data_IF_633921816914
#
_entry.id   IF_633921816914
#
_cell.length_a   1.000
_cell.length_b   1.000
_cell.length_c   1.000
_cell.angle_alpha   90.00
_cell.angle_beta   90.00
_cell.angle_gamma   90.00
#
_symmetry.space_group_name_H-M   'P 1'
#
loop_
_entity.id
_entity.type
_entity.pdbx_description
1 polymer ?
#
# COMPACT_ATOMS: atom_id res chain seq x y z
N UNK A 1 -48.91 -32.34 -35.21
CA UNK A 1 -47.99 -31.95 -36.46
C UNK A 1 -47.84 -30.31 -35.92
N UNK A 2 -48.50 -29.55 -34.75
CA UNK A 2 -48.54 -28.57 -34.97
C UNK A 2 -47.33 -28.04 -33.71
N UNK A 3 -47.16 -28.95 -33.07
CA UNK A 3 -45.95 -28.41 -32.00
C UNK A 3 -44.24 -28.22 -32.69
N UNK A 4 -44.22 -29.18 -33.31
CA UNK A 4 -42.75 -29.33 -33.82
C UNK A 4 -42.43 -27.72 -34.78
N UNK A 5 -43.51 -27.09 -35.06
CA UNK A 5 -43.38 -25.61 -36.02
C UNK A 5 -43.04 -24.66 -35.03
N UNK A 6 -43.44 -24.38 -33.80
CA UNK A 6 -43.04 -23.53 -32.88
C UNK A 6 -41.63 -23.73 -32.52
N UNK A 7 -41.13 -24.44 -32.48
CA UNK A 7 -39.42 -24.67 -31.63
C UNK A 7 -38.62 -24.05 -32.49
N UNK A 8 -38.72 -24.65 -34.28
CA UNK A 8 -38.01 -24.26 -35.25
C UNK A 8 -37.94 -22.91 -35.72
N UNK A 9 -39.16 -21.87 -35.08
CA UNK A 9 -38.78 -20.79 -35.51
C UNK A 9 -38.23 -19.86 -34.66
N UNK A 10 -38.09 -20.51 -33.09
CA UNK A 10 -37.46 -20.09 -31.84
C UNK A 10 -36.00 -19.86 -31.98
N UNK A 11 -35.62 -21.06 -32.97
CA UNK A 11 -34.13 -21.17 -32.84
C UNK A 11 -33.78 -19.82 -34.36
N UNK A 12 -34.35 -19.62 -35.74
CA UNK A 12 -34.50 -18.90 -36.72
C UNK A 12 -33.92 -17.43 -36.37
N UNK A 13 -34.39 -16.95 -35.07
CA UNK A 13 -34.24 -15.26 -34.99
C UNK A 13 -32.76 -15.38 -33.63
N UNK A 14 -32.69 -16.07 -33.31
CA UNK A 14 -31.30 -15.87 -32.49
C UNK A 14 -30.14 -15.90 -33.19
N UNK A 15 -30.18 -14.25 -34.13
CA UNK A 15 -29.04 -13.84 -34.71
C UNK A 15 -27.99 -13.32 -34.03
N UNK A 16 -26.88 -13.65 -33.96
CA UNK A 16 -25.32 -13.55 -32.68
C UNK A 16 -25.38 -12.45 -32.99
N UNK A 17 -25.87 -11.85 -32.18
CA UNK A 17 -25.55 -10.84 -30.70
C UNK A 17 -24.09 -10.28 -31.02
N UNK A 18 -23.76 -9.89 -32.68
CA UNK A 18 -22.13 -9.53 -32.66
C UNK A 18 -22.30 -7.94 -32.18
N UNK A 19 -21.56 -8.06 -31.48
CA UNK A 19 -20.73 -6.87 -30.75
C UNK A 19 -20.17 -5.87 -31.72
N UNK A 20 -20.98 -4.43 -32.50
CA UNK A 20 -20.37 -3.87 -33.03
C UNK A 20 -19.52 -2.77 -32.70
N UNK A 21 -18.61 -2.90 -33.90
CA UNK A 21 -17.41 -1.60 -33.75
C UNK A 21 -17.63 -0.38 -34.42
N UNK A 22 -17.01 0.39 -33.50
CA UNK A 22 -17.51 2.16 -34.07
C UNK A 22 -16.39 2.82 -33.98
N UNK A 23 -16.25 3.67 -34.99
CA UNK A 23 -15.13 4.26 -34.87
C UNK A 23 -15.34 5.67 -34.47
N UNK A 24 -14.98 6.42 -33.10
CA UNK A 24 -15.40 7.54 -32.83
C UNK A 24 -14.61 8.37 -32.86
N UNK A 25 -15.01 9.96 -33.27
CA UNK A 25 -14.41 11.31 -34.12
C UNK A 25 -14.55 12.12 -32.70
N UNK A 26 -13.11 12.81 -32.53
CA UNK A 26 -13.43 13.58 -31.37
C UNK A 26 -13.97 14.51 -31.24
N UNK A 27 -14.47 15.52 -30.61
CA UNK A 27 -15.88 16.88 -30.48
C UNK A 27 -16.42 16.42 -29.61
N UNK A 28 -17.05 17.93 -28.87
CA UNK A 28 -17.83 17.59 -27.80
C UNK A 28 -18.95 16.78 -27.87
N UNK A 29 -19.08 16.33 -26.76
CA UNK A 29 -20.48 15.66 -26.72
C UNK A 29 -20.83 14.15 -27.08
N UNK A 30 -19.52 13.94 -28.22
CA UNK A 30 -19.14 13.04 -29.15
C UNK A 30 -19.02 11.51 -28.76
N UNK A 31 -18.15 11.32 -27.66
CA UNK A 31 -18.38 10.19 -27.05
C UNK A 31 -19.51 9.81 -26.34
N UNK A 32 -20.35 11.13 -25.35
CA UNK A 32 -21.71 10.39 -24.94
C UNK A 32 -23.02 10.07 -26.07
N UNK A 33 -22.89 11.03 -26.96
CA UNK A 33 -23.30 10.51 -28.11
C UNK A 33 -23.35 8.82 -28.58
N UNK A 34 -21.80 8.67 -28.96
CA UNK A 34 -21.60 7.44 -29.13
C UNK A 34 -21.67 6.10 -28.28
N UNK A 35 -21.69 6.32 -27.24
CA UNK A 35 -22.26 5.64 -25.91
C UNK A 35 -23.86 5.73 -25.99
N UNK A 36 -24.68 6.46 -26.12
CA UNK A 36 -26.35 6.53 -25.82
C UNK A 36 -26.26 5.78 -27.21
N UNK A 37 -25.64 5.72 -28.14
CA UNK A 37 -25.96 4.81 -29.61
C UNK A 37 -25.30 3.53 -29.67
N UNK A 38 -24.71 3.44 -28.73
CA UNK A 38 -23.84 1.89 -28.70
C UNK A 38 -25.08 0.85 -27.91
N UNK A 39 -25.21 -0.19 -28.47
CA UNK A 39 -25.70 -1.78 -27.93
C UNK A 39 -24.96 -2.27 -26.90
N UNK A 40 -25.60 -2.80 -25.84
CA UNK A 40 -24.46 -3.68 -24.80
C UNK A 40 -23.76 -4.60 -25.21
N UNK A 41 -22.23 -4.89 -25.45
CA UNK A 41 -21.33 -5.56 -25.58
C UNK A 41 -20.71 -4.66 -26.59
N UNK A 42 -20.96 -3.76 -27.37
CA UNK A 42 -20.46 -2.89 -28.41
C UNK A 42 -18.98 -2.53 -28.06
N UNK A 43 -18.30 -1.98 -29.41
CA UNK A 43 -16.90 -1.98 -28.99
C UNK A 43 -16.83 -0.44 -29.82
N UNK A 44 -16.47 0.88 -28.49
CA UNK A 44 -16.21 2.07 -29.14
C UNK A 44 -14.67 2.72 -29.09
N UNK A 45 -14.52 2.89 -30.61
CA UNK A 45 -12.74 2.91 -30.93
C UNK A 45 -12.39 4.06 -30.84
N UNK A 46 -12.11 5.09 -30.20
CA UNK A 46 -11.46 5.88 -30.12
C UNK A 46 -10.40 6.59 -30.91
N UNK A 47 -10.70 7.64 -31.96
CA UNK A 47 -9.44 8.35 -32.58
C UNK A 47 -8.61 9.20 -31.94
N UNK A 48 -7.46 9.78 -32.28
CA UNK A 48 -6.35 10.80 -31.43
C UNK A 48 -7.63 12.18 -31.75
N UNK A 49 -7.20 12.65 -30.33
CA UNK A 49 -8.17 13.99 -30.32
C UNK A 49 -9.00 14.14 -29.14
N UNK A 50 -10.19 15.43 -28.68
CA UNK A 50 -10.34 15.66 -27.25
C UNK A 50 -11.82 15.34 -27.46
N UNK A 51 -12.22 14.34 -26.65
CA UNK A 51 -13.71 14.40 -26.61
C UNK A 51 -14.33 14.82 -25.08
N UNK A 52 -14.81 16.07 -25.31
CA UNK A 52 -15.02 16.76 -24.81
C UNK A 52 -16.21 16.60 -23.81
N UNK A 53 -16.45 16.70 -22.81
CA UNK A 53 -17.50 17.02 -21.61
C UNK A 53 -17.59 15.19 -20.87
N UNK A 54 -18.15 15.19 -19.47
CA UNK A 54 -17.89 14.32 -18.46
C UNK A 54 -19.11 13.59 -19.34
N UNK A 55 -18.92 11.97 -19.22
CA UNK A 55 -19.23 10.86 -19.60
C UNK A 55 -20.09 9.92 -18.88
N UNK A 56 -21.08 9.34 -18.69
CA UNK A 56 -21.86 8.20 -17.94
C UNK A 56 -21.97 7.12 -19.17
N UNK A 57 -21.02 5.51 -18.86
CA UNK A 57 -21.20 4.40 -19.32
C UNK A 57 -22.25 3.68 -19.10
N UNK A 58 -23.29 3.54 -19.33
CA UNK A 58 -24.32 3.08 -18.18
C UNK A 58 -25.17 1.73 -18.97
N UNK A 59 -24.22 1.17 -19.85
CA UNK A 59 -24.04 -0.12 -20.21
C UNK A 59 -22.76 -0.83 -20.66
N UNK A 60 -22.81 -2.63 -20.57
CA UNK A 60 -22.06 -3.11 -20.98
C UNK A 60 -21.09 -2.48 -22.21
N UNK A 61 -19.91 -2.29 -22.19
CA UNK A 61 -19.15 -1.58 -23.51
C UNK A 61 -17.71 -1.42 -23.61
N UNK A 62 -16.99 -2.07 -24.13
CA UNK A 62 -15.49 -1.43 -24.24
C UNK A 62 -15.50 -0.45 -25.11
N UNK A 63 -14.66 0.56 -24.34
CA UNK A 63 -14.50 1.87 -25.20
C UNK A 63 -12.51 1.84 -25.06
N UNK A 64 -12.04 1.35 -26.32
CA UNK A 64 -10.59 1.51 -26.25
C UNK A 64 -10.24 2.41 -27.86
N UNK A 65 -8.89 3.57 -26.96
CA UNK A 65 -7.70 4.31 -27.98
C UNK A 65 -6.59 4.24 -27.48
N UNK A 66 -5.92 5.07 -28.80
CA UNK A 66 -4.64 5.38 -28.75
C UNK A 66 -4.45 6.41 -27.19
N UNK A 67 -3.41 6.83 -26.38
CA UNK A 67 -3.04 7.61 -25.63
C UNK A 67 -3.73 9.25 -25.84
N UNK A 68 -2.99 9.59 -27.35
CA UNK A 68 -3.90 10.79 -28.18
C UNK A 68 -5.18 10.87 -28.18
N UNK A 69 -6.19 10.01 -27.59
CA UNK A 69 -7.86 9.76 -27.06
C UNK A 69 -7.33 10.81 -26.04
N UNK A 70 -8.14 11.81 -25.76
CA UNK A 70 -8.16 12.89 -24.62
C UNK A 70 -9.84 12.75 -24.31
N UNK A 71 -10.18 12.06 -22.69
CA UNK A 71 -11.44 12.49 -22.41
C UNK A 71 -11.49 13.26 -21.66
N UNK A 72 -12.29 14.41 -21.49
CA UNK A 72 -11.82 15.73 -20.67
C UNK A 72 -13.20 16.15 -20.05
N UNK A 73 -13.20 16.29 -18.26
CA UNK A 73 -14.30 16.10 -18.38
C UNK A 73 -14.75 18.29 -17.92
N UNK A 74 -13.65 18.88 -18.57
CA UNK A 74 -14.00 20.28 -18.56
C UNK A 74 -14.09 20.90 -17.23
N UNK A 75 -13.43 20.12 -15.97
CA UNK A 75 -13.06 20.69 -14.87
C UNK A 75 -14.68 20.73 -13.90
N UNK A 76 -15.43 19.70 -14.34
CA UNK A 76 -16.21 19.15 -13.83
C UNK A 76 -16.97 18.25 -13.52
N UNK A 77 -17.10 17.25 -11.82
CA UNK A 77 -17.96 16.34 -11.70
C UNK A 77 -16.34 15.29 -12.09
N UNK A 78 -17.16 14.23 -11.97
CA UNK A 78 -15.91 12.90 -12.50
C UNK A 78 -16.11 13.01 -14.17
N UNK A 79 -15.15 12.77 -14.82
CA UNK A 79 -14.62 12.75 -16.33
C UNK A 79 -15.35 11.55 -16.94
N UNK A 80 -15.25 10.44 -16.47
CA UNK A 80 -15.73 9.12 -16.67
C UNK A 80 -16.71 8.45 -15.54
N UNK A 81 -17.81 8.24 -15.56
CA UNK A 81 -18.73 7.56 -14.68
C UNK A 81 -19.40 6.31 -14.92
N UNK A 82 -18.86 4.82 -14.29
CA UNK A 82 -19.08 3.56 -14.88
C UNK A 82 -20.61 2.94 -14.02
N UNK A 83 -21.36 3.02 -14.36
CA UNK A 83 -22.43 2.30 -13.87
C UNK A 83 -22.98 1.25 -14.14
N UNK A 84 -22.49 0.86 -15.23
CA UNK A 84 -23.24 -0.57 -16.00
C UNK A 84 -21.73 -1.94 -15.29
N UNK A 85 -21.94 -2.97 -15.12
CA UNK A 85 -21.43 -4.06 -15.25
C UNK A 85 -20.77 -4.34 -16.23
N UNK A 86 -19.46 -5.16 -16.64
CA UNK A 86 -18.76 -5.57 -17.88
C UNK A 86 -18.04 -4.60 -18.68
N UNK A 87 -18.08 -3.43 -18.47
CA UNK A 87 -17.78 -1.87 -18.80
C UNK A 87 -16.13 -2.06 -19.16
N UNK A 88 -15.52 -2.45 -19.99
CA UNK A 88 -14.33 -2.06 -20.45
C UNK A 88 -13.35 -0.58 -20.36
N UNK A 89 -12.48 -0.04 -20.41
CA UNK A 89 -11.42 1.53 -20.71
C UNK A 89 -10.33 0.83 -20.84
N UNK A 90 -10.13 1.05 -21.67
CA UNK A 90 -8.66 0.88 -22.36
C UNK A 90 -7.74 1.86 -23.20
N UNK A 91 -6.38 2.06 -23.24
CA UNK A 91 -5.45 2.94 -23.97
C UNK A 91 -5.67 4.13 -23.80
N UNK A 92 -6.35 5.13 -23.30
CA UNK A 92 -6.99 6.80 -23.71
C UNK A 92 -6.26 7.31 -22.63
N UNK A 93 -6.16 8.74 -22.19
CA UNK A 93 -6.14 9.91 -21.85
C UNK A 93 -7.43 10.07 -21.18
N UNK A 94 -7.44 10.59 -19.76
CA UNK A 94 -8.43 11.06 -19.04
C UNK A 94 -8.22 12.10 -18.20
N UNK A 95 -8.38 13.61 -18.42
CA UNK A 95 -7.80 14.58 -17.32
C UNK A 95 -9.19 15.28 -17.32
N UNK A 96 -9.33 16.37 -16.61
CA UNK A 96 -10.01 17.70 -16.23
C UNK A 96 -11.14 17.45 -15.33
N UNK A 97 -11.17 16.65 -14.52
CA UNK A 97 -12.00 16.55 -13.18
C UNK A 97 -12.65 17.63 -12.36
N UNK A 98 -13.63 17.65 -12.33
CA UNK A 98 -13.70 18.87 -11.12
C UNK A 98 -12.95 18.92 -9.17
N UNK A 99 -13.18 19.83 -8.72
CA UNK A 99 -11.92 19.71 -7.87
C UNK A 99 -12.53 19.68 -6.49
N UNK A 100 -14.00 18.57 -6.45
CA UNK A 100 -14.36 18.73 -5.28
C UNK A 100 -14.14 17.26 -4.18
N UNK A 101 -13.21 17.54 -3.36
CA UNK A 101 -12.89 16.08 -2.68
C UNK A 101 -14.08 15.25 -1.69
N UNK A 102 -14.68 16.22 -1.60
CA UNK A 102 -16.03 15.34 -0.69
C UNK A 102 -17.39 14.78 -1.71
N UNK A 103 -16.91 15.32 -2.97
CA UNK A 103 -17.99 14.29 -4.41
C UNK A 103 -16.75 13.15 -4.58
N UNK A 104 -15.95 13.44 -4.42
CA UNK A 104 -14.80 12.33 -4.95
C UNK A 104 -14.36 12.72 -6.41
N UNK A 105 -14.59 13.70 -6.75
CA UNK A 105 -14.65 14.04 -8.49
C UNK A 105 -13.56 13.24 -8.51
N UNK A 106 -13.24 12.51 -9.77
CA UNK A 106 -12.21 11.62 -10.23
C UNK A 106 -12.27 11.65 -12.12
N UNK A 107 -11.42 11.07 -12.36
CA UNK A 107 -11.01 11.01 -13.46
C UNK A 107 -11.84 9.68 -14.31
N UNK A 108 -11.70 8.45 -13.74
CA UNK A 108 -12.65 7.34 -13.84
C UNK A 108 -13.45 6.89 -12.38
N UNK A 109 -14.85 7.02 -12.26
CA UNK A 109 -15.61 6.68 -11.00
C UNK A 109 -16.46 5.10 -11.45
N UNK A 110 -15.92 4.20 -10.45
CA UNK A 110 -16.47 2.80 -11.06
C UNK A 110 -18.01 3.17 -9.97
N UNK A 111 -19.05 2.78 -10.19
CA UNK A 111 -20.11 3.24 -9.23
C UNK A 111 -21.16 1.61 -8.47
N UNK A 112 -21.24 2.07 -7.35
CA UNK A 112 -22.07 0.56 -6.82
C UNK A 112 -22.78 0.09 -7.87
N UNK A 113 -22.86 -1.73 -8.34
CA UNK A 113 -23.65 -2.50 -9.31
C UNK A 113 -22.92 -2.28 -10.74
N UNK A 114 -21.93 -1.59 -10.70
CA UNK A 114 -21.14 -1.77 -12.00
C UNK A 114 -19.26 -2.71 -11.43
N UNK A 115 -20.14 -3.91 -11.80
CA UNK A 115 -19.21 -5.31 -11.12
C UNK A 115 -18.65 -5.40 -12.50
N UNK A 116 -17.48 -6.19 -12.53
CA UNK A 116 -16.12 -6.26 -13.34
C UNK A 116 -15.88 -5.52 -14.24
N UNK A 117 -15.59 -4.44 -13.63
CA UNK A 117 -15.20 -3.23 -14.60
C UNK A 117 -14.02 -3.34 -14.77
N UNK A 118 -13.33 -2.99 -16.08
CA UNK A 118 -11.75 -3.45 -16.36
C UNK A 118 -11.20 -1.74 -16.96
N UNK A 119 -10.51 -1.52 -16.05
CA UNK A 119 -9.89 -0.33 -16.33
C UNK A 119 -8.42 -0.50 -16.86
N UNK A 120 -7.79 -0.40 -17.88
CA UNK A 120 -6.69 -0.89 -18.25
C UNK A 120 -6.01 0.88 -18.88
N UNK A 121 -4.52 0.33 -19.04
CA UNK A 121 -3.41 1.04 -19.84
C UNK A 121 -3.85 2.72 -20.06
N UNK A 122 -5.12 3.48 -19.17
CA UNK A 122 -4.72 4.30 -18.90
C UNK A 122 -3.73 5.53 -18.66
N UNK A 123 -3.58 6.89 -19.09
CA UNK A 123 -3.44 7.93 -18.87
C UNK A 123 -4.10 8.60 -17.84
N UNK A 124 -4.24 8.66 -16.58
CA UNK A 124 -5.33 9.28 -15.63
C UNK A 124 -4.69 10.71 -15.16
N UNK A 125 -4.61 11.66 -15.45
CA UNK A 125 -3.75 13.20 -15.01
C UNK A 125 -4.39 14.56 -14.96
N UNK A 126 -4.33 15.53 -14.26
CA UNK A 126 -5.18 16.55 -13.68
C UNK A 126 -6.14 16.39 -13.36
N UNK A 127 -6.62 14.95 -12.75
CA UNK A 127 -7.79 14.92 -11.81
C UNK A 127 -7.86 14.85 -10.54
N UNK A 128 -8.78 15.26 -9.62
CA UNK A 128 -8.38 15.79 -8.33
C UNK A 128 -8.30 13.95 -7.54
N UNK A 129 -8.77 13.23 -7.73
CA UNK A 129 -8.64 11.84 -7.58
C UNK A 129 -8.41 11.19 -8.63
N UNK A 130 -7.82 10.29 -8.64
CA UNK A 130 -7.42 9.35 -10.22
C UNK A 130 -8.35 8.36 -10.62
N UNK A 131 -8.62 7.10 -10.07
CA UNK A 131 -9.77 6.14 -10.02
C UNK A 131 -10.57 6.15 -8.66
N UNK A 132 -11.79 6.00 -8.63
CA UNK A 132 -12.99 6.08 -7.84
C UNK A 132 -13.02 4.41 -7.83
N UNK A 133 -12.85 3.40 -7.25
CA UNK A 133 -13.53 2.35 -6.97
C UNK A 133 -15.13 2.04 -5.71
N UNK A 134 -15.62 2.67 -6.15
CA UNK A 134 -17.51 3.33 -5.13
C UNK A 134 -18.35 2.08 -5.44
N UNK A 135 -17.86 0.57 -4.57
CA UNK A 135 -18.83 -0.16 -4.45
C UNK A 135 -19.13 -1.30 -5.85
N UNK A 136 -18.23 -1.24 -6.76
CA UNK A 136 -18.07 -1.91 -7.97
C UNK A 136 -17.37 -3.31 -8.24
N UNK A 137 -18.35 -4.23 -7.64
CA UNK A 137 -17.69 -5.24 -7.07
C UNK A 137 -16.34 -6.40 -8.18
N UNK A 138 -15.74 -6.95 -7.69
CA UNK A 138 -14.29 -7.52 -9.08
C UNK A 138 -13.80 -6.65 -9.76
N UNK A 139 -13.94 -5.32 -9.71
CA UNK A 139 -13.43 -4.10 -10.78
C UNK A 139 -11.92 -4.74 -10.99
N UNK A 140 -11.17 -4.81 -11.89
CA UNK A 140 -9.59 -4.65 -12.30
C UNK A 140 -9.15 -3.49 -12.73
N UNK A 141 -8.37 -3.09 -11.89
CA UNK A 141 -7.60 -1.52 -12.40
C UNK A 141 -6.03 -1.94 -12.63
N UNK A 142 -5.62 -1.72 -13.60
CA UNK A 142 -4.32 -2.71 -14.11
C UNK A 142 -3.49 -1.66 -15.17
N UNK A 143 -2.28 -2.10 -14.82
CA UNK A 143 -1.22 -0.98 -16.15
C UNK A 143 -1.79 0.30 -16.51
N UNK A 144 -2.50 1.21 -15.35
CA UNK A 144 -2.52 2.36 -15.52
C UNK A 144 -1.23 3.47 -15.33
N UNK A 145 -1.43 4.91 -15.37
CA UNK A 145 -0.55 5.74 -14.88
C UNK A 145 -1.08 6.87 -14.70
N UNK A 146 -1.20 6.92 -13.24
CA UNK A 146 -1.81 7.71 -12.70
C UNK A 146 -1.01 9.43 -12.41
N UNK A 147 -1.05 10.47 -12.40
CA UNK A 147 -0.59 11.79 -11.93
C UNK A 147 -1.14 12.62 -11.44
N UNK A 148 -1.37 12.54 -10.43
CA UNK A 148 -2.29 13.41 -9.30
C UNK A 148 -1.63 14.46 -9.09
N UNK A 149 -2.43 15.48 -8.85
CA UNK A 149 -1.78 17.00 -8.01
C UNK A 149 -1.17 17.21 -7.20
N UNK A 150 -0.19 18.08 -7.42
CA UNK A 150 0.69 18.52 -6.50
C UNK A 150 0.25 19.90 -5.61
N UNK A 151 -0.50 20.12 -5.19
CA UNK A 151 -0.71 21.45 -4.18
C UNK A 151 0.12 21.23 -3.41
N UNK A 152 0.77 22.25 -3.14
CA UNK A 152 1.48 21.59 -1.56
C UNK A 152 1.12 22.03 -0.29
N UNK A 153 -0.01 21.93 -0.48
CA UNK A 153 -0.71 21.17 0.58
C UNK A 153 -1.54 19.96 0.33
N UNK A 154 -0.47 19.06 1.34
CA UNK A 154 -0.77 17.58 0.76
C UNK A 154 -2.65 17.06 1.37
N UNK A 155 -3.42 17.81 2.31
CA UNK A 155 -4.56 17.28 2.98
C UNK A 155 -5.57 17.63 1.44
N UNK A 156 -4.87 18.39 0.76
CA UNK A 156 -6.46 18.79 -0.22
C UNK A 156 -5.97 18.29 -1.34
N UNK A 157 -4.65 17.62 -1.65
CA UNK A 157 -4.86 16.83 -2.93
C UNK A 157 -6.03 15.29 -2.52
N UNK A 158 -6.21 15.03 -3.42
CA UNK A 158 -7.24 13.56 -3.86
C UNK A 158 -6.04 12.50 -4.03
N UNK A 159 -6.44 11.24 -3.82
CA UNK A 159 -5.55 10.16 -4.01
C UNK A 159 -5.90 9.13 -5.39
N UNK A 160 -4.81 8.78 -5.86
CA UNK A 160 -4.32 7.95 -7.08
C UNK A 160 -5.61 7.36 -7.31
N UNK A 161 -5.87 6.18 -6.07
CA UNK A 161 -7.09 5.20 -6.49
C UNK A 161 -7.26 5.01 -5.19
N UNK A 162 -8.98 5.09 -5.31
CA UNK A 162 -9.60 4.98 -3.92
C UNK A 162 -10.38 3.90 -4.06
N UNK A 163 -11.19 3.04 -3.19
CA UNK A 163 -11.71 1.66 -3.07
C UNK A 163 -12.54 2.08 -1.67
N UNK A 164 -13.70 1.96 -2.19
CA UNK A 164 -14.71 1.94 -0.99
C UNK A 164 -15.49 0.83 -1.33
N UNK A 165 -15.95 0.05 -0.07
CA UNK A 165 -17.06 -1.11 -0.29
C UNK A 165 -16.93 -1.98 -1.43
N UNK A 166 -16.06 -2.22 -2.09
CA UNK A 166 -15.80 -3.03 -3.18
C UNK A 166 -15.22 -4.14 -3.34
N UNK A 167 -15.24 -5.45 -3.07
CA UNK A 167 -14.53 -6.89 -2.82
C UNK A 167 -14.36 -7.81 -3.80
N UNK A 168 -13.42 -8.27 -3.65
CA UNK A 168 -12.78 -8.75 -5.18
C UNK A 168 -11.69 -7.87 -6.19
N UNK A 169 -11.34 -6.61 -5.38
CA UNK A 169 -10.69 -5.44 -6.24
C UNK A 169 -9.64 -5.98 -6.77
N UNK A 170 -8.91 -6.03 -7.51
CA UNK A 170 -7.80 -6.38 -8.14
C UNK A 170 -6.81 -4.24 -9.00
N UNK A 171 -6.10 -4.26 -8.16
CA UNK A 171 -4.96 -3.65 -8.62
C UNK A 171 -3.65 -4.04 -9.09
N UNK A 172 -3.25 -4.15 -10.24
CA UNK A 172 -2.19 -4.53 -10.76
C UNK A 172 -1.49 -3.59 -11.37
N UNK A 173 0.26 -3.64 -11.47
CA UNK A 173 1.09 -3.07 -12.53
C UNK A 173 1.02 -1.66 -12.55
N UNK A 174 0.06 -0.83 -11.66
CA UNK A 174 -0.11 0.67 -11.97
C UNK A 174 0.85 1.91 -11.53
N UNK A 175 1.26 3.01 -11.68
CA UNK A 175 2.11 3.31 -11.33
C UNK A 175 1.51 4.90 -11.51
N UNK A 176 1.61 5.23 -9.58
CA UNK A 176 0.98 6.63 -9.25
C UNK A 176 2.17 7.12 -8.46
N UNK A 177 2.24 8.85 -9.23
CA UNK A 177 2.29 9.52 -8.62
C UNK A 177 1.78 11.10 -8.40
N UNK A 178 2.44 11.83 -7.20
CA UNK A 178 1.36 12.25 -6.90
C UNK A 178 0.09 12.55 -6.36
N UNK A 179 -0.25 13.88 -6.06
CA UNK A 179 -1.91 12.97 -5.24
C UNK A 179 -1.36 12.97 -3.54
N UNK A 180 -2.40 12.56 -2.71
CA UNK A 180 -2.07 12.23 -1.38
C UNK A 180 -1.58 10.88 -1.30
N UNK A 181 -2.44 10.01 -1.31
CA UNK A 181 -2.21 8.51 -1.12
C UNK A 181 -2.34 8.23 -2.45
N UNK A 182 -1.76 6.61 -2.34
CA UNK A 182 -1.55 5.98 -3.65
C UNK A 182 -2.48 5.52 -4.20
N UNK A 183 -3.09 4.06 -2.86
CA UNK A 183 -4.10 3.36 -2.66
C UNK A 183 -4.62 3.56 -1.58
N UNK A 184 -5.90 4.34 -1.76
CA UNK A 184 -6.47 4.34 -0.44
C UNK A 184 -7.41 3.02 -0.15
N UNK A 185 -7.50 2.34 0.84
CA UNK A 185 -9.02 1.39 0.72
C UNK A 185 -9.22 1.01 1.28
N UNK A 186 -11.17 1.63 1.94
CA UNK A 186 -11.69 1.79 2.87
C UNK A 186 -12.51 0.92 3.13
N UNK A 187 -13.23 -0.22 4.12
CA UNK A 187 -14.26 -1.04 4.37
C UNK A 187 -14.69 -1.56 3.56
N UNK A 188 -13.47 -2.55 2.33
CA UNK A 188 -13.66 -3.32 1.59
C UNK A 188 -12.72 -4.71 1.99
N UNK A 189 -13.24 -5.81 1.16
CA UNK A 189 -12.36 -7.32 1.67
C UNK A 189 -11.90 -8.27 0.18
N UNK A 190 -11.65 -9.33 0.66
CA UNK A 190 -10.93 -9.85 -0.86
C UNK A 190 -10.48 -9.35 -1.68
N UNK A 191 -9.76 -8.55 -1.38
CA UNK A 191 -8.98 -7.65 -2.94
C UNK A 191 -7.57 -8.25 -2.72
N UNK A 192 -6.86 -7.87 -4.31
CA UNK A 192 -5.63 -8.48 -4.30
C UNK A 192 -4.93 -6.32 -4.70
N UNK A 193 -3.73 -6.16 -4.59
CA UNK A 193 -2.74 -5.15 -4.69
C UNK A 193 -1.62 -5.56 -4.92
N UNK A 194 -1.33 -5.67 -5.74
CA UNK A 194 0.55 -6.23 -6.70
C UNK A 194 1.19 -5.72 -7.66
N UNK A 195 2.08 -5.12 -7.28
CA UNK A 195 3.08 -4.64 -8.78
C UNK A 195 2.95 -3.72 -8.86
N UNK A 196 2.32 -2.75 -8.15
CA UNK A 196 2.03 -0.95 -7.97
C UNK A 196 3.82 -0.38 -7.85
N UNK A 197 3.91 0.79 -8.49
CA UNK A 197 4.55 1.15 -8.06
C UNK A 197 4.09 3.15 -7.67
N UNK A 198 4.51 3.30 -6.08
CA UNK A 198 3.67 4.69 -5.53
C UNK A 198 5.13 5.69 -5.17
N UNK A 199 4.87 6.44 -5.64
CA UNK A 199 6.20 7.79 -5.74
C UNK A 199 5.17 9.13 -5.14
N UNK A 200 6.42 9.41 -4.11
CA UNK A 200 6.37 11.01 -4.03
C UNK A 200 4.94 11.42 -3.44
N UNK A 201 4.36 10.58 -2.62
CA UNK A 201 2.82 10.29 -1.82
C UNK A 201 2.71 10.57 -0.61
N UNK A 202 2.02 11.15 0.10
CA UNK A 202 1.84 10.93 1.57
C UNK A 202 1.87 9.17 2.07
N UNK A 203 0.82 8.58 1.22
CA UNK A 203 0.51 7.15 1.88
C UNK A 203 0.73 6.03 0.97
N UNK A 204 1.77 5.50 0.18
CA UNK A 204 1.62 4.38 -0.72
C UNK A 204 0.42 3.85 -0.68
N UNK A 205 0.44 2.71 -0.11
CA UNK A 205 -1.23 2.00 0.75
C UNK A 205 -1.46 2.31 1.80
N UNK A 206 -2.59 2.37 1.79
CA UNK A 206 -3.58 3.07 2.88
C UNK A 206 -4.48 2.16 3.24
N UNK A 207 -4.95 1.64 4.04
CA UNK A 207 -5.89 0.84 4.87
C UNK A 207 -6.68 1.05 5.78
N UNK A 208 -7.67 1.03 5.87
CA UNK A 208 -9.06 1.43 6.94
C UNK A 208 -9.98 0.27 6.79
N UNK A 209 -10.05 -0.24 7.61
CA UNK A 209 -11.27 -1.07 7.78
C UNK A 209 -11.08 -2.62 6.95
N UNK A 210 -10.23 -2.47 6.48
CA UNK A 210 -10.12 -4.13 5.10
C UNK A 210 -9.63 -5.35 5.89
N UNK A 211 -10.43 -6.06 5.04
CA UNK A 211 -10.67 -8.05 5.39
C UNK A 211 -9.85 -8.95 4.60
N UNK A 212 -8.88 -9.34 4.51
CA UNK A 212 -8.43 -10.84 3.71
C UNK A 212 -8.35 -10.15 2.34
N UNK A 213 -6.99 -8.87 2.44
CA UNK A 213 -7.00 -8.60 1.58
C UNK A 213 -5.40 -8.20 1.56
N UNK A 214 -4.70 -8.90 -0.09
CA UNK A 214 -3.20 -8.87 -0.28
C UNK A 214 -2.47 -7.97 -1.04
N UNK A 215 -1.87 -7.37 -0.15
CA UNK A 215 -0.62 -6.38 -0.45
C UNK A 215 0.83 -6.78 -0.74
N UNK A 216 0.95 -7.00 -2.25
CA UNK A 216 2.17 -8.02 -2.33
C UNK A 216 3.32 -7.53 -3.98
N UNK A 217 4.33 -7.39 -3.50
CA UNK A 217 5.16 -7.32 -4.72
C UNK A 217 4.97 -5.62 -4.98
N UNK A 218 4.55 -4.59 -4.26
CA UNK A 218 4.55 -2.98 -4.59
C UNK A 218 5.55 -2.81 -3.91
N UNK A 219 5.98 -1.46 -4.79
CA UNK A 219 7.15 -0.29 -4.47
C UNK A 219 6.68 1.32 -3.97
N UNK A 220 6.92 1.06 -2.57
CA UNK A 220 6.80 2.60 -2.16
C UNK A 220 8.36 2.75 -2.46
N UNK A 221 8.31 4.79 -2.94
CA UNK A 221 9.44 5.28 -3.21
C UNK A 221 9.41 6.53 -2.82
N UNK A 222 9.91 7.29 -1.13
CA UNK A 222 10.15 8.43 -1.42
C UNK A 222 8.58 9.12 -1.38
N UNK A 223 7.58 8.60 -0.11
CA UNK A 223 6.66 8.81 0.18
C UNK A 223 7.25 9.03 1.65
N UNK A 224 5.92 9.84 2.39
CA UNK A 224 5.73 10.11 3.64
C UNK A 224 5.87 8.73 4.51
N UNK A 225 4.77 7.60 3.91
CA UNK A 225 4.59 6.44 4.65
C UNK A 225 4.81 5.50 3.74
N UNK A 226 5.62 4.11 3.58
CA UNK A 226 5.09 3.13 2.68
C UNK A 226 4.22 2.29 2.81
N UNK A 227 3.83 1.50 3.42
CA UNK A 227 2.30 -0.04 3.97
C UNK A 227 1.87 0.56 5.22
N UNK A 228 0.92 1.49 5.11
CA UNK A 228 -0.07 1.43 6.51
C UNK A 228 -1.36 0.79 6.39
N UNK A 229 -1.08 -0.09 7.21
CA UNK A 229 -2.43 -0.91 7.45
C UNK A 229 -3.03 -0.82 8.94
N UNK A 230 -4.10 -0.30 8.49
CA UNK A 230 -4.76 0.07 9.95
C UNK A 230 -6.26 -1.03 9.99
N UNK A 231 -6.53 -0.61 10.82
CA UNK A 231 -8.04 -1.53 11.69
C UNK A 231 -8.49 -2.54 10.80
N UNK A 232 -7.29 -3.19 10.33
CA UNK A 232 -7.37 -4.37 9.24
C UNK A 232 -7.43 -5.79 9.88
N UNK A 233 -7.66 -6.81 9.55
CA UNK A 233 -7.89 -8.18 9.61
C UNK A 233 -7.45 -9.39 8.48
N UNK A 234 -6.90 -10.36 8.91
CA UNK A 234 -6.37 -11.24 7.89
C UNK A 234 -5.78 -10.53 6.44
N UNK A 235 -4.45 -9.57 6.50
CA UNK A 235 -3.83 -8.76 6.19
C UNK A 235 -2.16 -9.75 5.10
N UNK A 236 -2.65 -10.01 3.91
CA UNK A 236 -1.01 -10.74 3.60
C UNK A 236 -0.41 -9.54 2.76
N UNK A 237 0.94 -9.29 3.46
CA UNK A 237 1.71 -8.49 3.22
C UNK A 237 3.12 -8.65 2.58
N UNK A 238 2.98 -9.05 1.50
CA UNK A 238 4.13 -9.72 1.15
C UNK A 238 5.27 -9.82 0.12
N UNK A 239 6.72 -9.64 0.27
CA UNK A 239 7.22 -9.18 -1.06
C UNK A 239 6.89 -7.69 -1.25
N UNK A 240 6.52 -7.02 -0.59
CA UNK A 240 6.99 -4.89 -0.80
C UNK A 240 8.34 -4.46 -0.38
N UNK A 241 8.64 -3.55 -1.23
CA UNK A 241 9.57 -2.83 -1.36
C UNK A 241 9.49 -0.88 -0.75
N UNK A 242 9.61 -1.10 0.43
CA UNK A 242 9.66 0.77 1.01
C UNK A 242 10.76 0.81 0.73
N UNK A 243 11.14 2.17 -0.34
CA UNK A 243 12.43 2.71 -0.24
C UNK A 243 13.20 4.36 0.29
N UNK A 244 13.16 4.99 0.90
CA UNK A 244 13.32 5.97 1.34
C UNK A 244 11.81 6.70 1.35
N UNK A 245 11.25 6.01 1.72
CA UNK A 245 10.20 6.49 2.92
C UNK A 245 10.34 6.95 3.87
N UNK A 246 10.06 8.46 4.57
CA UNK A 246 10.13 9.45 5.66
C UNK A 246 9.69 8.54 7.10
N UNK A 247 8.32 8.59 7.56
CA UNK A 247 8.32 8.01 8.80
C UNK A 247 8.18 6.57 9.26
N UNK A 248 6.96 6.22 8.18
CA UNK A 248 6.77 4.54 8.78
C UNK A 248 7.18 3.91 7.08
N UNK A 249 8.44 2.77 7.41
CA UNK A 249 8.20 1.93 5.77
C UNK A 249 7.11 1.10 5.53
N UNK A 250 6.69 -0.20 7.09
CA UNK A 250 5.41 -0.80 7.11
C UNK A 250 4.97 -0.27 8.32
N UNK A 251 3.39 -0.40 8.44
CA UNK A 251 3.29 -0.52 10.13
C UNK A 251 2.07 -1.07 9.99
N UNK A 252 1.43 -1.64 11.07
CA UNK A 252 0.85 -2.30 11.95
C UNK A 252 -0.36 -1.64 12.57
N UNK A 253 -1.39 -0.74 12.61
CA UNK A 253 -1.90 -0.60 13.51
C UNK A 253 -3.85 -0.60 14.12
N UNK A 254 -3.78 -1.27 14.71
CA UNK A 254 -4.73 -2.76 14.89
C UNK A 254 -5.05 -3.38 13.94
N UNK A 255 -3.86 -4.01 13.41
CA UNK A 255 -3.83 -4.98 12.45
C UNK A 255 -3.75 -6.71 12.90
N UNK A 256 -4.72 -7.21 12.81
CA UNK A 256 -4.99 -8.59 13.50
C UNK A 256 -4.94 -9.64 12.18
N UNK A 257 -4.33 -10.95 13.19
CA UNK A 257 -4.04 -12.25 12.27
C UNK A 257 -3.43 -12.09 10.67
N UNK A 258 -2.52 -11.23 10.52
CA UNK A 258 -1.87 -10.47 9.46
C UNK A 258 -0.36 -11.78 8.67
N UNK A 259 -0.31 -11.69 7.67
CA UNK A 259 0.80 -12.40 7.12
C UNK A 259 1.86 -11.49 6.78
N UNK A 260 3.14 -11.05 7.42
CA UNK A 260 3.98 -9.85 6.88
C UNK A 260 5.13 -10.81 6.28
N UNK A 261 5.53 -11.01 5.23
CA UNK A 261 6.94 -11.50 4.71
C UNK A 261 7.64 -10.99 3.46
N UNK A 262 8.82 -11.28 3.44
CA UNK A 262 9.80 -10.71 2.48
C UNK A 262 9.48 -9.49 2.19
N UNK A 263 9.06 -8.79 3.54
CA UNK A 263 9.45 -7.13 2.75
C UNK A 263 11.17 -6.57 2.69
N UNK A 264 11.27 -5.90 1.90
CA UNK A 264 12.00 -4.76 2.60
C UNK A 264 11.62 -3.62 2.97
N UNK A 265 12.03 -2.82 3.82
CA UNK A 265 12.61 -1.19 4.72
C UNK A 265 13.71 -0.96 4.54
N UNK A 266 14.18 -0.17 3.40
CA UNK A 266 15.55 0.35 3.71
C UNK A 266 15.06 2.18 3.08
N UNK A 267 16.62 3.02 3.86
CA UNK A 267 17.06 4.43 2.94
C UNK A 267 16.42 5.55 3.85
N UNK A 268 16.80 5.05 4.92
CA UNK A 268 16.87 6.49 6.26
C UNK A 268 15.27 6.87 6.64
N UNK A 269 14.21 5.54 6.96
CA UNK A 269 12.91 5.69 7.23
C UNK A 269 13.24 6.25 8.69
N UNK A 270 12.59 6.57 9.27
CA UNK A 270 12.70 7.19 10.69
C UNK A 270 12.27 5.79 11.71
N UNK A 271 11.35 4.84 11.19
CA UNK A 271 10.46 3.72 11.47
C UNK A 271 10.80 2.78 10.10
N UNK A 272 11.82 1.69 10.46
CA UNK A 272 11.65 0.59 9.41
C UNK A 272 9.87 -0.12 9.65
N UNK A 273 9.82 -0.36 10.68
CA UNK A 273 8.29 -1.52 10.87
C UNK A 273 8.29 -0.65 12.84
N UNK A 274 6.74 -0.58 12.18
CA UNK A 274 6.02 -0.30 13.67
C UNK A 274 4.67 -0.94 13.82
N UNK A 275 4.63 -1.41 15.22
CA UNK A 275 3.30 -2.39 15.59
C UNK A 275 3.00 -1.61 16.46
N UNK A 276 1.63 -1.25 16.44
CA UNK A 276 0.26 -0.28 17.77
C UNK A 276 -0.70 -1.02 17.43
N UNK A 277 -0.60 -1.98 19.06
CA UNK A 277 -2.10 -2.39 19.26
C UNK A 277 -2.52 -3.62 18.13
N UNK A 278 -1.41 -4.27 18.18
CA UNK A 278 -1.74 -5.21 16.53
C UNK A 278 -1.50 -6.81 17.35
N UNK A 279 -2.16 -7.60 16.91
CA UNK A 279 -1.96 -8.54 17.10
C UNK A 279 -1.93 -10.02 16.91
N UNK A 280 -1.87 -11.34 17.31
CA UNK A 280 -1.63 -12.74 16.58
C UNK A 280 -1.14 -12.77 14.53
N UNK A 281 -0.20 -11.84 14.47
CA UNK A 281 0.65 -11.54 12.94
C UNK A 281 1.47 -12.82 13.12
N UNK A 282 1.68 -13.17 11.98
CA UNK A 282 2.90 -13.83 11.64
C UNK A 282 3.96 -12.85 10.84
N UNK A 283 5.12 -12.14 11.32
CA UNK A 283 6.18 -11.80 10.93
C UNK A 283 7.44 -11.94 10.39
N UNK A 284 7.60 -12.91 9.62
CA UNK A 284 9.11 -13.45 9.14
C UNK A 284 9.75 -13.15 7.86
N UNK A 285 10.89 -13.25 7.95
CA UNK A 285 12.06 -13.12 6.56
C UNK A 285 12.04 -11.72 5.59
N UNK A 286 11.51 -10.96 6.89
CA UNK A 286 11.17 -9.54 6.05
C UNK A 286 12.70 -8.73 6.78
N UNK A 287 13.36 -7.64 5.77
CA UNK A 287 14.33 -6.96 5.89
C UNK A 287 14.40 -5.65 7.09
N UNK A 288 14.88 -5.23 7.42
CA UNK A 288 14.96 -3.87 7.83
C UNK A 288 16.47 -3.38 8.09
N UNK A 289 16.53 -2.18 7.15
CA UNK A 289 17.64 -1.79 7.13
C UNK A 289 18.28 -0.42 6.84
N UNK A 290 19.17 0.24 8.04
CA UNK A 290 19.41 1.90 7.62
C UNK A 290 18.34 2.71 8.24
N UNK A 291 17.37 2.39 9.46
CA UNK A 291 16.68 3.36 9.93
C UNK A 291 16.92 3.81 10.65
N UNK A 292 16.14 4.89 11.41
CA UNK A 292 16.27 5.37 12.57
C UNK A 292 15.76 4.35 13.59
N UNK A 293 14.74 3.55 13.42
CA UNK A 293 14.50 2.58 14.51
C UNK A 293 13.93 0.81 13.86
N UNK A 294 14.59 -0.04 13.67
CA UNK A 294 14.41 -1.38 13.06
C UNK A 294 12.87 -1.72 13.20
N UNK A 295 12.70 -1.59 14.18
CA UNK A 295 11.25 -2.41 14.85
C UNK A 295 10.75 -1.15 16.29
N UNK A 296 9.84 -0.64 15.57
CA UNK A 296 8.82 0.10 17.35
C UNK A 296 7.85 -0.66 17.50
N UNK A 297 7.84 -1.14 18.45
CA UNK A 297 6.28 -2.35 18.87
C UNK A 297 5.91 -1.78 20.53
N UNK A 298 4.36 -1.39 20.60
CA UNK A 298 3.61 -0.36 21.88
C UNK A 298 2.72 -1.39 21.75
N UNK A 299 1.90 -0.21 22.71
CA UNK A 299 0.36 -0.25 22.77
C UNK A 299 -0.02 -1.76 23.30
N UNK A 300 0.66 -2.59 23.73
CA UNK A 300 0.38 -4.05 24.50
C UNK A 300 -0.43 -4.88 23.05
N UNK A 301 0.16 -4.72 22.00
CA UNK A 301 0.38 -5.69 20.85
C UNK A 301 0.65 -6.92 21.31
N UNK A 302 -0.04 -8.21 20.75
CA UNK A 302 0.01 -9.77 21.47
C UNK A 302 0.32 -10.37 20.44
N UNK A 303 0.78 -11.55 21.03
CA UNK A 303 0.47 -13.11 20.75
C UNK A 303 1.07 -13.03 18.77
N UNK A 304 1.82 -11.99 18.57
CA UNK A 304 2.53 -11.88 17.15
C UNK A 304 4.01 -12.90 17.67
N UNK A 305 4.10 -13.20 16.26
CA UNK A 305 5.51 -13.95 15.95
C UNK A 305 6.46 -13.18 15.36
N UNK A 306 7.37 -12.94 15.75
CA UNK A 306 8.68 -12.60 15.03
C UNK A 306 10.20 -13.80 14.82
N UNK A 307 10.24 -14.02 13.67
CA UNK A 307 11.25 -14.99 12.94
C UNK A 307 11.80 -14.65 11.60
N UNK A 308 13.44 -15.26 11.91
CA UNK A 308 13.92 -15.09 10.47
C UNK A 308 14.05 -13.83 9.68
N UNK A 309 13.65 -12.62 10.34
CA UNK A 309 13.93 -11.05 9.82
C UNK A 309 15.25 -10.83 10.04
N UNK A 310 15.49 -10.27 8.97
CA UNK A 310 16.58 -9.06 9.43
C UNK A 310 16.93 -7.57 10.12
N UNK A 311 17.49 -6.98 10.93
CA UNK A 311 17.71 -5.86 11.35
C UNK A 311 18.89 -5.10 10.86
N UNK A 312 19.31 -4.48 10.10
CA UNK A 312 20.51 -4.22 9.80
C UNK A 312 21.01 -3.08 9.70
N UNK A 313 22.06 -2.19 10.29
CA UNK A 313 22.40 -1.14 10.99
C UNK A 313 21.16 -0.08 10.51
N UNK A 314 20.76 -0.54 11.85
CA UNK A 314 19.82 0.56 12.08
C UNK A 314 20.43 1.21 13.14
N UNK A 315 19.76 2.41 13.41
CA UNK A 315 20.53 3.25 14.79
C UNK A 315 19.88 2.92 16.35
N UNK A 316 18.42 2.20 16.76
CA UNK A 316 18.15 1.57 17.21
C UNK A 316 17.42 0.12 16.63
N UNK A 317 18.24 -0.55 17.07
CA UNK A 317 17.10 -2.06 16.41
C UNK A 317 16.36 -2.00 16.61
N UNK A 318 15.65 -2.12 18.13
CA UNK A 318 14.27 -2.35 18.78
C UNK A 318 13.69 -1.37 19.51
N UNK A 319 12.85 -0.74 19.49
CA UNK A 319 11.84 -0.01 20.43
C UNK A 319 10.81 -0.68 21.15
N UNK A 320 10.91 -0.86 22.32
CA UNK A 320 9.90 -1.78 22.87
C UNK A 320 9.41 -1.49 24.04
N UNK A 321 7.91 -1.03 23.80
CA UNK A 321 7.17 -0.54 25.10
C UNK A 321 6.57 -1.66 25.35
N UNK A 322 6.55 -1.91 26.45
CA UNK A 322 5.96 -2.86 27.25
C UNK A 322 6.30 -3.99 28.46
N UNK A 323 5.52 -3.91 29.65
CA UNK A 323 6.23 -5.01 30.89
C UNK A 323 6.36 -6.59 30.60
N UNK A 324 6.04 -6.78 29.55
CA UNK A 324 6.02 -8.72 29.29
C UNK A 324 7.23 -8.85 28.97
N UNK A 325 7.21 -10.18 28.83
CA UNK A 325 8.37 -10.53 28.48
C UNK A 325 7.76 -11.39 27.19
N UNK A 326 8.37 -10.77 26.37
CA UNK A 326 8.47 -11.12 24.88
C UNK A 326 9.72 -12.41 24.11
N UNK A 327 9.45 -13.39 23.82
CA UNK A 327 9.97 -14.72 23.05
C UNK A 327 9.59 -13.94 21.31
N UNK A 328 10.66 -13.46 20.73
CA UNK A 328 11.33 -13.44 19.40
C UNK A 328 11.93 -14.32 18.67
N UNK A 329 11.85 -15.96 19.10
CA UNK A 329 11.89 -16.71 18.34
C UNK A 329 10.69 -17.83 17.92
N UNK A 330 11.01 -18.50 17.01
CA UNK A 330 9.89 -19.76 17.04
C UNK A 330 10.45 -21.14 16.34
N UNK A 331 10.20 -21.72 17.22
CA UNK A 331 10.98 -23.23 16.45
C UNK A 331 12.31 -23.58 16.64
N UNK A 332 12.80 -22.88 17.27
CA UNK A 332 14.65 -22.83 17.54
C UNK A 332 14.84 -22.11 16.43
N UNK A 333 14.46 -21.10 15.81
CA UNK A 333 14.43 -20.03 14.89
C UNK A 333 14.02 -18.41 15.17
N UNK A 334 15.12 -17.77 15.48
CA UNK A 334 15.34 -16.12 15.89
C UNK A 334 15.50 -15.57 14.58
N UNK A 335 15.91 -14.46 14.89
CA UNK A 335 15.78 -13.25 13.99
C UNK A 335 17.50 -12.52 14.02
N UNK A 336 18.15 -11.83 12.74
CA UNK A 336 18.99 -11.30 12.34
C UNK A 336 19.54 -10.52 13.21
N UNK A 337 20.29 -10.08 13.67
CA UNK A 337 20.81 -8.64 14.19
C UNK A 337 21.94 -7.93 14.28
N UNK A 338 22.47 -7.08 13.23
CA UNK A 338 23.56 -6.52 12.93
C UNK A 338 24.63 -5.99 13.91
N UNK A 339 23.90 -5.62 15.09
CA UNK A 339 24.45 -4.70 16.57
C UNK A 339 24.73 -6.33 17.73
N UNK A 340 24.28 -7.59 17.45
CA UNK A 340 24.83 -8.84 18.44
C UNK A 340 26.24 -8.98 18.06
N UNK A 341 26.90 -9.02 18.68
CA UNK A 341 28.25 -9.53 19.10
C UNK A 341 28.11 -11.33 19.51
N UNK A 342 27.75 -12.07 18.46
CA UNK A 342 27.85 -13.36 18.77
C UNK A 342 28.87 -13.83 17.93
N UNK A 343 28.69 -15.58 18.09
CA UNK A 343 29.59 -16.53 17.91
C UNK A 343 28.78 -17.34 17.98
N UNK A 344 29.03 -19.14 17.34
CA UNK A 344 28.56 -19.99 16.76
C UNK A 344 29.62 -20.99 16.44
N UNK A 345 29.80 -21.62 18.06
CA UNK A 345 30.53 -22.75 18.04
C UNK A 345 30.60 -24.00 17.66
N UNK A 346 28.83 -24.54 17.29
CA UNK A 346 28.74 -25.28 17.37
C UNK A 346 28.43 -25.55 15.50
N UNK A 347 28.41 -24.48 14.58
CA UNK A 347 28.03 -24.47 13.34
C UNK A 347 27.49 -24.52 12.66
N UNK A 348 25.89 -24.23 13.69
CA UNK A 348 24.60 -24.68 13.51
C UNK A 348 23.58 -23.32 12.62
N UNK A 349 24.48 -22.26 12.79
CA UNK A 349 24.09 -21.12 11.74
C UNK A 349 23.72 -20.03 13.09
N UNK A 350 22.91 -20.60 14.00
CA UNK A 350 22.85 -19.80 15.64
C UNK A 350 23.85 -19.30 16.29
N UNK A 351 23.07 -18.19 16.85
CA UNK A 351 24.35 -17.86 17.80
C UNK A 351 23.58 -18.31 19.26
N UNK A 352 25.39 -19.04 19.60
CA UNK A 352 25.51 -20.46 20.90
C UNK A 352 24.46 -18.64 21.92
N UNK A 353 24.65 -17.21 22.14
CA UNK A 353 23.98 -16.11 23.41
C UNK A 353 22.50 -15.75 22.56
N UNK A 354 21.71 -15.75 23.62
CA UNK A 354 20.74 -14.82 23.56
C UNK A 354 20.69 -13.23 23.03
N UNK A 355 19.99 -12.93 22.49
CA UNK A 355 19.74 -11.48 22.03
C UNK A 355 19.09 -10.48 22.83
N UNK A 356 19.27 -9.59 23.66
CA UNK A 356 18.18 -9.13 24.09
C UNK A 356 18.52 -7.57 24.04
N UNK A 357 17.22 -6.83 23.02
CA UNK A 357 17.12 -5.36 23.15
C UNK A 357 16.81 -4.76 24.12
N UNK A 358 17.32 -3.83 24.36
CA UNK A 358 16.86 -2.67 25.70
C UNK A 358 17.36 -3.26 26.81
N UNK A 359 18.02 -2.49 27.65
CA UNK A 359 17.79 -2.24 29.06
C UNK A 359 17.11 -1.59 29.90
N UNK A 360 16.92 -1.49 31.19
CA UNK A 360 16.17 -0.86 32.40
C UNK A 360 16.29 0.80 32.01
N UNK A 361 17.42 0.97 31.42
CA UNK A 361 18.01 2.21 31.43
C UNK A 361 17.49 2.80 30.16
N UNK A 362 17.66 2.06 29.31
CA UNK A 362 16.85 2.93 27.70
C UNK A 362 15.18 2.88 28.00
N UNK A 363 14.45 1.86 29.15
CA UNK A 363 12.86 2.66 29.27
C UNK A 363 13.27 3.63 30.08
N UNK A 364 14.11 3.96 30.65
CA UNK A 364 13.70 5.12 31.40
C UNK A 364 14.42 6.38 30.42
N UNK A 365 15.26 6.04 29.78
CA UNK A 365 15.62 7.31 28.74
C UNK A 365 14.39 7.42 27.93
N UNK A 366 13.05 6.30 27.53
CA UNK A 366 12.58 6.76 26.62
C UNK A 366 11.58 7.60 27.14
N UNK A 367 11.35 7.36 28.61
CA UNK A 367 10.24 7.82 29.52
C UNK A 367 10.55 9.33 29.57
N UNK A 368 12.24 9.50 29.92
CA UNK A 368 12.74 11.03 30.55
C UNK A 368 13.40 11.12 29.73
N UNK A 369 13.47 11.53 28.10
CA UNK A 369 14.42 12.19 27.18
C UNK A 369 16.09 13.20 27.79
N UNK A 370 14.77 13.88 28.98
CA UNK A 370 16.57 14.30 29.66
C UNK A 370 17.81 13.88 30.06
N UNK A 371 17.26 12.37 30.65
CA UNK A 371 18.14 11.81 31.10
C UNK A 371 19.14 11.05 29.94
N UNK A 372 19.11 11.32 29.25
CA UNK A 372 20.20 10.91 27.56
C UNK A 372 21.44 11.57 28.01
N UNK A 373 21.60 13.05 28.61
CA UNK A 373 22.93 13.79 28.73
C UNK A 373 23.69 12.30 30.12
N UNK A 374 23.18 11.67 30.68
CA UNK A 374 23.80 10.71 31.74
C UNK A 374 24.11 9.50 31.23
N UNK A 375 24.03 9.10 30.02
CA UNK A 375 24.20 7.99 29.63
C UNK A 375 25.88 7.72 29.72
N UNK A 376 26.30 8.53 29.56
CA UNK A 376 28.19 8.54 29.71
C UNK A 376 28.44 8.32 31.24
N UNK A 377 27.75 8.28 32.46
CA UNK A 377 27.82 8.37 33.77
C UNK A 377 28.63 7.16 34.38
N UNK A 378 29.07 7.06 35.25
CA UNK A 378 29.76 5.90 35.82
C UNK A 378 28.35 5.23 36.54
N UNK A 379 27.64 5.93 36.94
CA UNK A 379 26.19 5.03 36.89
C UNK A 379 25.70 4.50 36.23
N UNK A 380 25.28 5.10 35.22
CA UNK A 380 23.92 4.09 34.37
C UNK A 380 25.45 2.99 33.65
N UNK A 381 26.47 3.24 33.28
CA UNK A 381 27.80 2.31 33.37
C UNK A 381 27.39 0.86 33.91
N UNK A 382 27.43 0.95 35.72
CA UNK A 382 27.09 0.06 36.52
C UNK A 382 25.96 -0.50 36.68
N UNK A 383 25.22 0.05 36.30
CA UNK A 383 23.76 -0.71 36.08
C UNK A 383 23.55 -1.10 34.85
N UNK A 384 23.84 -0.50 33.75
CA UNK A 384 23.95 -1.24 32.45
C UNK A 384 24.77 -3.00 32.66
N UNK A 385 26.37 -2.58 33.01
CA UNK A 385 27.03 -4.19 33.79
C UNK A 385 26.05 -5.23 34.59
N UNK A 386 25.68 -4.32 35.60
CA UNK A 386 25.05 -5.34 36.76
C UNK A 386 23.81 -6.04 36.04
N UNK A 387 22.87 -5.41 34.98
CA UNK A 387 21.31 -5.85 34.49
C UNK A 387 22.51 -7.13 33.48
N UNK A 388 23.82 -6.97 32.89
CA UNK A 388 24.29 -8.06 31.74
C UNK A 388 24.31 -9.19 32.95
N UNK A 389 25.01 -8.98 33.85
CA UNK A 389 25.22 -9.90 34.96
C UNK A 389 24.48 -10.48 35.75
N UNK A 390 23.17 -9.96 36.24
CA UNK A 390 22.53 -10.41 37.19
C UNK A 390 20.88 -9.97 36.56
N UNK A 391 20.70 -11.02 35.63
CA UNK A 391 19.50 -11.05 34.62
C UNK A 391 17.95 -10.88 35.18
N UNK A 392 17.89 -11.08 36.60
CA UNK A 392 16.67 -11.50 37.54
C UNK A 392 15.67 -10.35 37.81
N UNK A 393 16.11 -8.95 37.86
CA UNK A 393 15.65 -7.81 38.01
C UNK A 393 15.31 -7.06 37.14
N UNK A 394 15.10 -7.45 36.00
CA UNK A 394 14.19 -6.70 34.61
C UNK A 394 13.01 -6.48 34.70
N UNK A 395 11.94 -5.71 33.98
CA UNK A 395 10.61 -5.57 34.41
C UNK A 395 10.28 -5.67 33.01
N UNK A 396 10.17 -7.06 32.79
CA UNK A 396 9.80 -7.39 30.94
C UNK A 396 10.98 -7.37 30.54
N UNK A 397 10.85 -7.26 28.87
CA UNK A 397 11.21 -7.25 27.76
C UNK A 397 11.40 -8.09 26.58
N UNK A 398 11.80 -8.08 25.67
CA UNK A 398 12.31 -8.73 24.03
C UNK A 398 13.27 -9.71 24.53
N UNK A 399 13.51 -10.52 24.40
CA UNK A 399 14.13 -12.05 23.75
C UNK A 399 14.30 -12.37 23.05
N UNK A 400 15.47 -12.73 22.22
CA UNK A 400 15.46 -13.61 20.87
C UNK A 400 16.76 -14.68 21.25
N UNK A 401 15.99 -16.23 21.69
CA UNK A 401 16.24 -17.29 22.14
C UNK A 401 17.39 -17.87 20.83
N UNK A 402 16.96 -17.80 19.88
CA UNK A 402 17.86 -18.63 18.54
C UNK A 402 17.91 -17.30 17.59
N UNK A 403 18.94 -16.56 18.10
CA UNK A 403 19.55 -15.29 16.87
C UNK A 403 20.08 -15.96 15.61
N UNK A 404 19.99 -15.41 14.70
CA UNK A 404 20.30 -15.92 13.29
C UNK A 404 22.18 -15.22 12.99
N UNK A 405 23.36 -16.00 12.88
CA UNK A 405 24.40 -15.70 12.00
C UNK A 405 24.78 -14.80 11.19
N UNK A 406 23.29 -15.08 10.07
CA UNK A 406 23.64 -14.22 8.79
C UNK A 406 22.15 -13.60 8.66
N UNK A 407 22.53 -12.90 7.46
CA UNK A 407 21.05 -11.77 7.08
C UNK A 407 20.66 -12.57 6.25
N UNK A 408 19.09 -12.56 6.02
CA UNK A 408 18.34 -12.93 4.45
C UNK A 408 18.80 -11.42 4.16
N UNK A 409 19.13 -11.93 2.47
CA UNK A 409 19.09 -10.73 1.63
C UNK A 409 17.62 -10.41 0.22
N UNK A 410 17.20 -9.38 0.15
CA UNK A 410 16.33 -9.03 -0.81
C UNK A 410 16.76 -8.17 -1.36
N UNK A 411 17.09 -8.41 -2.80
CA UNK A 411 17.45 -7.84 -3.92
C UNK A 411 15.98 -6.97 -4.50
N UNK A 412 16.79 -5.32 -4.51
CA UNK A 412 15.99 -4.56 -5.40
C UNK A 412 16.09 -4.46 -7.01
N UNK A 413 15.13 -4.49 -7.64
CA UNK A 413 15.04 -5.03 -9.21
C UNK A 413 15.83 -3.31 -9.15
N UNK A 414 16.77 -3.96 -10.66
CA UNK A 414 17.40 -2.54 -11.43
C UNK A 414 16.97 -1.37 -11.66
N UNK A 415 15.86 -1.71 -12.50
CA UNK A 415 14.50 -0.40 -12.58
C UNK A 415 14.05 0.44 -11.23
N UNK A 416 14.42 -0.42 -9.81
CA UNK A 416 13.56 0.83 -9.17
C UNK A 416 15.11 1.24 -8.20
N UNK A 417 16.61 0.98 -8.59
CA UNK A 417 17.35 1.49 -8.02
C UNK A 417 17.19 3.16 -8.75
N UNK A 418 17.07 3.63 -9.91
CA UNK A 418 16.90 4.54 -10.54
C UNK A 418 16.11 5.95 -9.91
N UNK A 419 14.60 5.23 -9.27
CA UNK A 419 13.93 5.86 -8.36
C UNK A 419 14.28 5.68 -7.19
N UNK A 420 15.01 4.96 -6.40
CA UNK A 420 15.43 5.17 -4.90
C UNK A 420 16.89 6.29 -4.78
N UNK A 421 17.40 6.18 -5.81
CA UNK A 421 18.42 7.35 -5.99
C UNK A 421 17.82 8.68 -6.00
N UNK A 422 16.52 8.87 -6.81
CA UNK A 422 15.70 10.44 -6.58
C UNK A 422 15.00 10.68 -5.25
N UNK A 423 14.98 9.32 -5.04
CA UNK A 423 14.37 9.86 -3.28
C UNK A 423 15.87 9.60 -2.18
N UNK A 424 16.61 9.51 -2.56
CA UNK A 424 17.68 9.27 -1.07
C UNK A 424 18.29 10.78 -1.06
N UNK A 425 17.99 10.74 0.22
CA UNK A 425 18.94 12.57 1.53
C UNK A 425 17.51 13.41 1.30
N UNK A 426 16.15 13.47 0.31
CA UNK A 426 15.51 14.49 0.69
C UNK A 426 15.30 14.53 1.86
N UNK A 427 14.61 13.58 2.95
CA UNK A 427 14.38 14.01 4.19
C UNK A 427 15.74 14.21 4.97
N UNK A 428 16.82 14.16 4.96
CA UNK A 428 18.19 15.09 5.69
C UNK A 428 17.75 16.59 5.76
N UNK A 429 17.09 17.41 4.91
CA UNK A 429 17.07 18.72 5.07
C UNK A 429 15.39 18.71 5.44
N UNK A 430 15.18 19.21 6.36
CA UNK A 430 13.22 19.21 6.62
C UNK A 430 12.52 18.99 8.07
N UNK A 431 11.79 20.02 8.43
CA UNK A 431 11.11 19.32 9.53
C UNK A 431 10.12 18.82 9.49
N UNK A 432 10.38 17.56 10.40
CA UNK A 432 9.68 16.34 10.52
C UNK A 432 7.76 16.67 10.78
N UNK A 433 7.46 18.05 10.94
CA UNK A 433 6.75 18.66 11.97
C UNK A 433 5.06 18.27 10.94
N UNK A 434 5.25 17.95 9.39
CA UNK A 434 3.98 18.06 8.57
C UNK A 434 2.87 17.21 8.90
N UNK A 435 2.85 16.09 9.92
CA UNK A 435 2.19 14.86 9.99
C UNK A 435 2.84 13.99 11.39
N UNK A 436 1.90 14.82 12.46
CA UNK A 436 1.84 14.31 13.40
C UNK A 436 1.53 12.43 13.70
N UNK A 437 2.14 11.67 13.27
CA UNK A 437 1.74 10.15 13.36
C UNK A 437 1.53 9.79 14.36
N UNK A 438 1.54 10.48 15.90
CA UNK A 438 0.78 10.28 16.90
C UNK A 438 -0.19 10.64 16.99
N UNK A 439 -1.33 10.79 16.27
CA UNK A 439 -2.42 11.54 16.08
C UNK A 439 -3.18 10.96 15.19
N UNK A 440 -2.95 9.32 15.07
CA UNK A 440 -3.41 8.93 13.62
C UNK A 440 -4.51 8.16 13.88
N UNK A 441 -5.35 8.33 15.42
CA UNK A 441 -6.46 7.96 16.31
C UNK A 441 -7.78 8.66 16.04
N UNK A 442 -7.55 10.07 15.03
CA UNK A 442 -8.18 10.77 14.60
C UNK A 442 -8.60 10.82 13.22
N UNK A 443 -8.89 10.06 12.82
CA UNK A 443 -9.00 9.42 11.09
C UNK A 443 -10.12 8.68 10.71
#
# INVERSE_FOLDING_TARGET
MIRLSVLLTGLLLASPLTAAERAVVPGTGSLGAAIAGAAPGDVLKLTDGAYRGSVIVDRPLTILGPRGAVVDGEGQGSVMTVSAPDVTLTGFTVIGSGRVNQDLDSGVKILQGADRAHIKKLLVTGNMHGIDVHGGRNATVVQNQIVGTNSPRMNERGNGIYVWNSPGTLLEGNSIRYGRDGIFSNASSDSVYRGNIMRDLRFAVHFMYTRNTEVSGNVSVGNHLGFAIMFSNRAKILNNLSLGDREHGLMLNYANNADVTGNLVRGGTKKCFFIYNAHKNLIWDNRFETCGIGIHFTAGSEKNVLTGNAFIANREQVKYIGTRNMEWSHEGRGNFWSDHPAFDLNGDGIADSFYRPNDLMDQILWSQPAASLLIGSPAVQLVRWSQRDFPATLPGGVRDSAPLMRPLTISVPPEILGYEAEAAGRWAEGNYDDTDADNLSAH
#
